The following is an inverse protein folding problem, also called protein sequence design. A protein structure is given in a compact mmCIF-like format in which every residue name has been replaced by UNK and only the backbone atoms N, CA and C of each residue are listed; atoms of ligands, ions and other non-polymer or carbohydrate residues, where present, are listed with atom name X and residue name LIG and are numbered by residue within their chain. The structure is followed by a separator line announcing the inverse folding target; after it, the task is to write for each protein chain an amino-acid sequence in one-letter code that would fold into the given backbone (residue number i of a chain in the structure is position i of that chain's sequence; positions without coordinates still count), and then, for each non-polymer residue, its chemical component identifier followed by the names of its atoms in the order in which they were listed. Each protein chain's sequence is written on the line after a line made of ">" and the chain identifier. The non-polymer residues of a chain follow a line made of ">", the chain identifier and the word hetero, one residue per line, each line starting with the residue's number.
data_IF_646260581148
#
_entry.id   IF_646260581148
#
_cell.length_a   1.000
_cell.length_b   1.000
_cell.length_c   1.000
_cell.angle_alpha   90.00
_cell.angle_beta   90.00
_cell.angle_gamma   90.00
#
_symmetry.space_group_name_H-M   'P 1'
#
loop_
_entity.id
_entity.type
_entity.pdbx_description
1 polymer ?
#
# COMPACT_ATOMS: atom_id res chain seq x y z
N UNK A 1 13.17 -8.24 -7.13
CA UNK A 1 13.50 -7.72 -8.38
C UNK A 1 12.95 -8.65 -9.15
N UNK A 2 13.54 -9.95 -9.58
CA UNK A 2 13.36 -10.70 -10.74
C UNK A 2 11.47 -10.63 -10.85
N UNK A 3 11.05 -11.11 -9.72
CA UNK A 3 9.14 -10.98 -10.02
C UNK A 3 8.64 -10.11 -10.56
N UNK A 4 9.32 -9.03 -10.40
CA UNK A 4 8.44 -7.80 -11.55
C UNK A 4 9.21 -7.62 -12.25
N UNK A 5 10.53 -7.78 -13.04
CA UNK A 5 11.33 -8.10 -13.95
C UNK A 5 10.24 -9.05 -15.10
N UNK A 6 10.29 -9.94 -14.83
CA UNK A 6 9.44 -11.12 -15.18
C UNK A 6 8.15 -10.77 -15.42
N UNK A 7 7.25 -9.92 -14.44
CA UNK A 7 5.50 -9.73 -14.57
C UNK A 7 5.91 -8.64 -15.84
N UNK A 8 6.87 -7.59 -15.39
CA UNK A 8 7.05 -6.44 -16.51
C UNK A 8 6.87 -7.04 -18.30
N UNK A 9 7.87 -7.75 -18.43
CA UNK A 9 8.21 -8.41 -19.42
C UNK A 9 6.96 -9.01 -19.88
N UNK A 10 6.32 -10.11 -19.04
CA UNK A 10 5.01 -10.42 -19.58
C UNK A 10 3.64 -9.05 -20.06
N UNK A 11 3.78 -8.28 -19.41
CA UNK A 11 2.90 -7.25 -19.39
C UNK A 11 3.20 -6.51 -20.95
N UNK A 12 4.44 -6.28 -21.01
CA UNK A 12 5.06 -5.26 -21.81
C UNK A 12 5.86 -5.71 -23.13
N UNK A 13 6.39 -6.76 -22.81
CA UNK A 13 7.19 -7.57 -24.11
C UNK A 13 8.70 -6.64 -24.36
N UNK A 14 9.16 -6.39 -23.67
CA UNK A 14 9.93 -5.33 -24.03
C UNK A 14 11.28 -5.06 -23.75
N UNK A 15 11.65 -6.04 -22.54
CA UNK A 15 12.77 -6.35 -21.44
C UNK A 15 13.44 -7.05 -22.41
N UNK A 16 13.43 -8.25 -22.93
CA UNK A 16 14.32 -9.07 -23.21
C UNK A 16 13.29 -9.86 -24.36
N UNK A 17 14.70 -10.71 -25.70
CA UNK A 17 13.69 -11.78 -26.31
C UNK A 17 13.94 -12.94 -25.44
N UNK A 18 14.76 -13.08 -24.95
CA UNK A 18 15.38 -14.35 -24.10
C UNK A 18 15.85 -14.08 -22.80
N UNK A 19 15.04 -14.84 -21.82
CA UNK A 19 15.87 -15.09 -20.11
C UNK A 19 17.23 -14.45 -19.98
N UNK A 20 18.10 -15.44 -20.94
CA UNK A 20 19.38 -15.07 -20.72
C UNK A 20 20.16 -13.82 -21.09
N UNK A 21 19.37 -13.16 -21.55
CA UNK A 21 19.77 -11.45 -21.82
C UNK A 21 19.97 -10.96 -20.38
N UNK A 22 18.95 -11.28 -19.69
CA UNK A 22 18.90 -10.43 -18.56
C UNK A 22 19.51 -11.58 -17.28
N UNK A 23 19.37 -12.80 -17.19
CA UNK A 23 19.73 -13.46 -16.27
C UNK A 23 21.21 -14.56 -16.44
N UNK A 24 22.03 -14.81 -15.64
CA UNK A 24 22.87 -16.05 -16.12
C UNK A 24 22.05 -17.39 -15.64
N UNK A 25 23.19 -18.01 -16.52
CA UNK A 25 22.93 -19.55 -15.82
C UNK A 25 23.01 -19.88 -14.39
N UNK A 26 22.12 -21.09 -14.10
CA UNK A 26 21.27 -21.45 -14.38
C UNK A 26 19.82 -20.48 -14.25
N UNK A 27 19.49 -19.48 -13.61
CA UNK A 27 18.75 -19.18 -13.47
C UNK A 27 17.76 -18.68 -14.77
N UNK A 28 18.61 -18.32 -16.06
CA UNK A 28 17.74 -17.69 -16.77
C UNK A 28 16.60 -19.08 -17.54
N UNK A 29 16.89 -20.20 -17.28
CA UNK A 29 16.16 -21.45 -17.47
C UNK A 29 14.76 -21.44 -16.51
N UNK A 30 15.03 -20.90 -15.60
CA UNK A 30 14.59 -21.07 -14.42
C UNK A 30 13.12 -20.13 -14.20
N UNK A 31 13.81 -19.08 -14.43
CA UNK A 31 13.21 -17.98 -13.77
C UNK A 31 12.00 -17.65 -14.06
N UNK A 32 11.20 -17.66 -15.15
CA UNK A 32 9.87 -17.98 -15.95
C UNK A 32 8.79 -18.38 -15.04
N UNK A 33 9.22 -19.58 -14.44
CA UNK A 33 8.93 -20.76 -13.80
C UNK A 33 8.46 -20.70 -12.82
N UNK A 34 9.18 -19.81 -11.90
CA UNK A 34 9.12 -19.10 -10.76
C UNK A 34 8.02 -18.39 -10.18
N UNK A 35 7.73 -17.31 -11.60
CA UNK A 35 6.70 -16.70 -11.19
C UNK A 35 5.87 -16.17 -12.30
N UNK A 36 4.60 -15.98 -11.59
CA UNK A 36 3.94 -16.93 -10.62
C UNK A 36 4.24 -18.41 -10.76
N UNK A 37 4.80 -18.85 -9.57
CA UNK A 37 5.11 -20.48 -9.58
C UNK A 37 4.30 -21.07 -8.09
N UNK A 38 4.71 -22.17 -7.95
CA UNK A 38 4.13 -23.22 -6.65
C UNK A 38 4.84 -22.62 -5.26
N UNK A 39 5.70 -22.07 -5.18
CA UNK A 39 7.42 -21.94 -4.57
C UNK A 39 6.29 -20.40 -3.29
N UNK A 40 6.71 -20.81 -2.09
CA UNK A 40 6.41 -18.99 -1.16
C UNK A 40 7.92 -18.49 -1.52
N UNK A 41 7.43 -17.13 -1.31
CA UNK A 41 8.14 -16.00 -1.04
C UNK A 41 9.55 -16.15 0.16
N UNK A 42 9.20 -16.99 0.87
CA UNK A 42 10.14 -17.93 1.92
C UNK A 42 11.56 -18.65 1.47
N UNK A 43 10.64 -19.78 0.43
CA UNK A 43 11.40 -20.77 -0.21
C UNK A 43 12.35 -19.98 -1.62
N UNK A 44 12.23 -18.94 -2.09
CA UNK A 44 12.18 -18.38 -3.23
C UNK A 44 13.72 -17.39 -2.69
N UNK A 45 13.16 -16.40 -1.23
CA UNK A 45 14.67 -15.76 -0.43
C UNK A 45 15.53 -16.91 -0.43
N UNK A 46 15.21 -18.07 -0.07
CA UNK A 46 16.50 -18.86 0.14
C UNK A 46 17.14 -19.75 -0.83
N UNK A 47 16.18 -19.87 -2.22
CA UNK A 47 16.93 -20.38 -3.32
C UNK A 47 17.98 -19.70 -3.81
N UNK A 48 17.41 -18.28 -4.47
CA UNK A 48 17.56 -17.24 -5.09
C UNK A 48 19.12 -16.95 -4.77
N UNK A 49 20.25 -16.57 -5.46
CA UNK A 49 21.41 -15.99 -5.11
C UNK A 49 20.83 -14.76 -4.14
N UNK A 50 21.80 -14.38 -2.92
CA UNK A 50 21.23 -13.76 -2.14
C UNK A 50 21.98 -12.41 -2.63
N UNK A 51 21.42 -11.11 -2.48
CA UNK A 51 21.68 -9.44 -2.77
C UNK A 51 23.52 -9.26 -2.96
N UNK A 52 24.41 -9.98 -2.14
CA UNK A 52 25.83 -10.15 -2.02
C UNK A 52 26.39 -10.37 -3.50
N UNK A 53 25.46 -11.49 -4.48
CA UNK A 53 25.55 -11.96 -5.15
C UNK A 53 25.17 -11.63 -6.70
N UNK A 54 24.76 -10.30 -7.02
CA UNK A 54 24.03 -10.15 -8.08
C UNK A 54 24.49 -10.09 -9.13
N UNK A 55 25.99 -9.93 -9.16
CA UNK A 55 27.09 -10.40 -10.13
C UNK A 55 26.90 -11.41 -11.16
N UNK A 56 26.81 -12.77 -10.08
CA UNK A 56 26.59 -14.31 -10.67
C UNK A 56 25.05 -14.35 -10.90
N UNK A 57 24.56 -13.17 -10.95
CA UNK A 57 22.66 -13.63 -11.41
C UNK A 57 22.19 -13.30 -12.63
N UNK A 58 22.54 -11.82 -12.53
CA UNK A 58 22.38 -11.01 -13.88
C UNK A 58 23.63 -10.71 -14.39
N UNK A 59 23.19 -10.57 -16.01
CA UNK A 59 24.43 -10.05 -16.89
C UNK A 59 24.83 -9.38 -16.73
N UNK A 60 26.21 -9.06 -17.28
CA UNK A 60 26.61 -7.65 -17.11
C UNK A 60 26.42 -6.53 -18.01
N UNK A 61 25.30 -6.80 -19.05
CA UNK A 61 25.18 -5.81 -19.68
C UNK A 61 23.61 -5.30 -19.68
N UNK A 62 22.88 -6.41 -18.55
CA UNK A 62 21.56 -5.66 -18.24
C UNK A 62 22.06 -4.97 -17.19
N UNK A 63 22.94 -5.61 -15.92
CA UNK A 63 23.47 -4.54 -14.48
C UNK A 63 24.04 -3.31 -15.30
N UNK A 64 24.73 -2.97 -16.13
CA UNK A 64 25.26 -1.65 -16.58
C UNK A 64 24.07 -1.02 -17.20
N UNK A 65 22.98 -1.45 -18.14
CA UNK A 65 21.76 -0.84 -19.13
C UNK A 65 21.37 -0.26 -17.81
N UNK A 66 20.81 -0.82 -16.83
CA UNK A 66 19.56 -0.34 -15.79
C UNK A 66 20.18 0.52 -15.00
N UNK A 67 21.73 0.39 -14.80
CA UNK A 67 22.42 1.30 -13.75
C UNK A 67 22.79 2.56 -14.61
N UNK A 68 22.91 2.97 -16.22
CA UNK A 68 23.23 3.93 -16.66
C UNK A 68 22.58 4.27 -17.82
N UNK A 69 21.40 3.76 -17.90
CA UNK A 69 20.60 3.85 -18.98
C UNK A 69 18.77 4.84 -18.38
N UNK A 70 19.15 5.87 -18.78
CA UNK A 70 17.43 6.15 -17.66
C UNK A 70 16.34 5.31 -18.68
N UNK A 71 16.27 5.50 -20.16
CA UNK A 71 15.47 4.77 -21.04
C UNK A 71 15.55 3.17 -21.24
N UNK A 72 16.30 2.45 -20.28
CA UNK A 72 16.14 0.74 -19.91
C UNK A 72 14.61 0.93 -20.46
N UNK A 73 14.24 -0.09 -21.00
CA UNK A 73 12.72 -0.84 -20.70
C UNK A 73 12.29 -0.81 -19.38
N UNK A 74 13.00 -1.87 -18.77
CA UNK A 74 12.48 -1.96 -17.04
C UNK A 74 12.23 -0.61 -16.89
N UNK A 75 13.70 0.25 -16.39
CA UNK A 75 12.92 1.80 -16.10
C UNK A 75 11.67 2.46 -16.71
N UNK A 76 11.84 2.39 -18.20
CA UNK A 76 10.54 3.05 -18.61
C UNK A 76 9.26 2.13 -18.10
N UNK A 77 9.08 0.94 -17.84
CA UNK A 77 7.92 0.30 -17.54
C UNK A 77 7.66 0.79 -15.98
N UNK A 78 8.90 0.69 -15.11
CA UNK A 78 8.38 0.97 -13.48
C UNK A 78 8.14 2.48 -13.45
N UNK A 79 8.35 3.64 -14.45
CA UNK A 79 7.96 4.60 -14.55
C UNK A 79 6.69 4.44 -14.67
N UNK A 80 6.06 3.88 -15.67
CA UNK A 80 4.89 3.66 -16.50
C UNK A 80 3.91 3.98 -14.92
N UNK A 81 4.14 2.70 -14.17
CA UNK A 81 3.59 2.23 -12.69
C UNK A 81 3.91 2.90 -11.35
N UNK A 82 4.49 4.44 -11.60
CA UNK A 82 4.73 5.30 -10.37
C UNK A 82 3.48 5.71 -10.28
N UNK A 83 3.19 5.87 -8.75
CA UNK A 83 1.68 6.64 -8.25
C UNK A 83 1.48 7.55 -8.10
N UNK A 84 2.38 8.59 -8.63
CA UNK A 84 2.68 9.92 -7.91
C UNK A 84 2.07 11.09 -8.62
N UNK A 85 1.66 10.99 -9.73
CA UNK A 85 1.01 11.54 -10.90
C UNK A 85 -0.49 11.89 -11.02
N UNK A 86 -0.49 12.16 -9.96
CA UNK A 86 -2.52 12.92 -9.07
C UNK A 86 -2.55 13.60 -8.23
N UNK A 87 -4.18 13.90 -7.66
CA UNK A 87 -4.42 14.48 -6.82
C UNK A 87 -5.26 13.70 -6.25
N UNK A 88 -4.51 12.87 -4.70
CA UNK A 88 -6.26 12.63 -4.12
C UNK A 88 -7.15 13.19 -3.84
N UNK A 89 -8.23 13.05 -3.41
CA UNK A 89 -9.27 13.72 -3.22
C UNK A 89 -9.94 13.28 -1.84
N UNK A 90 -10.11 11.68 -2.06
CA UNK A 90 -9.82 10.99 -0.58
C UNK A 90 -8.85 11.20 0.58
N UNK A 91 -9.58 10.96 1.87
CA UNK A 91 -8.65 10.92 3.08
C UNK A 91 -8.10 9.61 3.06
N UNK A 92 -6.38 9.36 2.44
CA UNK A 92 -5.37 8.53 2.35
C UNK A 92 -4.80 8.82 3.92
N UNK A 93 -4.08 7.24 4.61
CA UNK A 93 -3.41 7.17 5.47
C UNK A 93 -2.16 6.45 5.11
N UNK A 94 -1.07 6.89 4.83
CA UNK A 94 0.50 6.35 4.34
C UNK A 94 0.75 5.88 5.49
N UNK A 95 0.99 4.12 5.76
CA UNK A 95 1.45 3.80 7.17
C UNK A 95 3.41 3.09 6.77
N UNK A 96 3.53 3.13 7.26
CA UNK A 96 5.00 2.83 7.15
C UNK A 96 5.90 2.07 8.09
N UNK A 97 6.86 1.86 8.28
CA UNK A 97 8.13 1.82 9.38
C UNK A 97 9.42 2.59 8.67
N UNK A 98 10.18 3.76 9.36
CA UNK A 98 11.43 4.12 9.41
C UNK A 98 12.91 3.37 9.60
N UNK A 99 12.28 2.20 10.04
CA UNK A 99 12.98 0.86 10.17
C UNK A 99 12.82 -0.42 9.04
N UNK A 100 12.19 -0.37 7.85
CA UNK A 100 11.85 -0.98 6.59
C UNK A 100 13.08 -0.70 5.59
N UNK A 101 14.11 -1.38 5.57
CA UNK A 101 14.95 -1.64 4.63
C UNK A 101 14.67 -2.44 3.52
N UNK A 102 13.70 -2.96 3.02
CA UNK A 102 13.05 -3.34 1.95
C UNK A 102 12.53 -2.60 0.94
N UNK A 103 11.22 -1.78 1.64
CA UNK A 103 10.69 -0.42 1.08
C UNK A 103 10.84 0.76 1.33
N UNK A 104 11.64 1.46 1.00
CA UNK A 104 12.49 2.80 1.32
C UNK A 104 11.67 3.86 1.62
N UNK A 105 11.89 4.51 2.91
CA UNK A 105 11.03 5.23 3.72
C UNK A 105 11.15 6.60 2.68
N UNK A 106 11.52 7.23 1.56
CA UNK A 106 11.76 7.79 0.96
C UNK A 106 10.73 7.21 -0.43
N UNK A 107 10.24 6.91 -0.48
CA UNK A 107 9.08 6.31 -1.36
C UNK A 107 7.51 6.92 -0.83
N UNK A 108 7.53 6.79 0.67
CA UNK A 108 6.24 7.57 1.58
C UNK A 108 6.85 9.20 1.13
N UNK A 109 7.56 9.78 1.27
CA UNK A 109 7.75 11.22 1.49
C UNK A 109 7.83 11.76 0.15
N UNK A 110 8.45 10.89 -0.89
CA UNK A 110 8.55 11.49 -2.05
C UNK A 110 7.01 11.67 -2.79
N UNK A 111 5.82 10.61 -2.24
CA UNK A 111 4.34 10.68 -2.56
C UNK A 111 3.80 12.20 -1.39
N UNK A 112 4.08 11.96 -1.06
CA UNK A 112 3.44 13.47 0.26
C UNK A 112 3.74 14.30 -0.14
N UNK A 113 5.04 14.37 -0.72
CA UNK A 113 5.31 16.05 -1.34
C UNK A 113 5.31 16.35 -2.78
N UNK A 114 4.82 15.25 -3.05
CA UNK A 114 4.60 15.10 -4.65
C UNK A 114 3.04 15.36 -4.74
N UNK A 115 1.87 14.65 -3.81
CA UNK A 115 0.67 15.09 -3.40
C UNK A 115 0.25 16.31 -3.31
N UNK A 116 0.88 17.00 -2.09
CA UNK A 116 0.93 18.09 -1.36
C UNK A 116 1.62 19.28 -2.44
N UNK A 117 2.14 18.74 -3.26
CA UNK A 117 2.98 20.09 -4.58
C UNK A 117 0.94 20.01 -5.31
N UNK A 118 0.73 18.99 -5.77
CA UNK A 118 -0.04 18.84 -6.70
C UNK A 118 -1.47 19.25 -5.75
N UNK A 119 -1.37 19.86 -4.78
CA UNK A 119 -2.85 20.54 -3.96
C UNK A 119 -3.47 19.22 -2.92
N UNK A 120 -3.16 18.31 -2.45
CA UNK A 120 -3.80 17.32 -1.79
C UNK A 120 -3.78 17.70 -0.11
N UNK A 121 -4.75 18.21 0.51
CA UNK A 121 -4.54 18.34 1.91
C UNK A 121 -5.05 16.66 2.48
N UNK A 122 -5.83 15.50 1.75
CA UNK A 122 -6.28 14.35 2.47
C UNK A 122 -5.21 13.67 2.68
N UNK A 123 -3.84 13.91 3.39
CA UNK A 123 -2.73 12.96 3.69
C UNK A 123 -2.51 12.71 5.33
N UNK A 124 -2.68 11.45 5.59
CA UNK A 124 -1.84 11.65 7.31
C UNK A 124 -0.93 10.54 6.72
N UNK A 125 0.40 10.13 7.76
CA UNK A 125 1.35 9.31 7.78
C UNK A 125 1.93 8.82 9.01
N UNK A 126 1.62 7.49 8.98
CA UNK A 126 2.05 6.66 10.27
C UNK A 126 3.64 6.31 10.30
N UNK A 127 4.49 6.35 11.19
CA UNK A 127 5.13 5.91 11.24
C UNK A 127 5.61 4.67 12.79
N UNK A 128 5.86 3.29 12.08
CA UNK A 128 5.87 2.39 12.95
C UNK A 128 6.74 2.06 13.77
N UNK A 129 8.06 2.64 12.95
CA UNK A 129 9.42 2.56 13.12
C UNK A 129 9.75 3.58 14.38
N UNK A 130 11.34 3.01 15.17
CA UNK A 130 11.68 3.59 16.22
C UNK A 130 12.76 4.81 15.18
N UNK A 131 13.12 4.79 14.48
CA UNK A 131 13.50 5.45 13.47
C UNK A 131 15.29 5.58 14.29
N UNK A 132 15.79 4.31 14.66
CA UNK A 132 17.08 3.95 14.52
C UNK A 132 17.70 3.10 13.60
N UNK A 133 18.53 3.25 13.07
CA UNK A 133 19.32 2.65 12.08
C UNK A 133 20.02 1.14 12.76
N UNK A 134 20.11 0.97 13.72
CA UNK A 134 20.60 -0.22 14.28
C UNK A 134 19.57 -1.46 14.35
N UNK A 135 18.35 -0.86 14.11
CA UNK A 135 16.74 -1.49 13.94
C UNK A 135 16.20 -1.73 12.71
N UNK A 136 17.04 -1.24 11.66
CA UNK A 136 16.28 -1.42 10.59
C UNK A 136 16.91 -2.76 9.80
N UNK A 137 15.88 -3.39 9.13
CA UNK A 137 16.00 -5.04 8.41
C UNK A 137 15.06 -5.13 7.01
N UNK A 138 15.56 -5.89 6.32
CA UNK A 138 14.37 -6.17 5.19
C UNK A 138 12.90 -6.79 5.97
N UNK A 139 13.60 -7.45 7.13
CA UNK A 139 12.11 -8.50 8.04
C UNK A 139 11.07 -7.59 8.88
N UNK A 140 11.56 -6.00 8.96
CA UNK A 140 10.79 -5.12 9.35
C UNK A 140 9.45 -5.00 8.36
N UNK A 141 9.50 -5.42 6.92
CA UNK A 141 8.71 -5.16 5.89
C UNK A 141 7.53 -6.20 6.78
N UNK A 142 8.03 -6.80 6.74
CA UNK A 142 6.91 -8.24 7.03
C UNK A 142 6.10 -7.68 8.50
N UNK A 143 7.21 -7.56 9.57
CA UNK A 143 6.36 -7.19 10.78
C UNK A 143 5.58 -6.36 11.13
N UNK A 144 5.84 -5.02 10.41
CA UNK A 144 4.47 -3.88 10.11
C UNK A 144 3.46 -3.86 9.41
N UNK A 145 2.96 -5.09 8.41
CA UNK A 145 2.17 -5.00 7.92
C UNK A 145 0.81 -5.48 8.83
N UNK A 146 0.76 -5.91 9.99
CA UNK A 146 -0.06 -6.18 10.64
C UNK A 146 -0.73 -4.91 12.15
N UNK A 147 0.68 -4.27 12.26
CA UNK A 147 0.73 -3.35 13.06
C UNK A 147 0.44 -1.98 12.25
N UNK A 148 0.44 -1.65 10.71
CA UNK A 148 -0.21 -0.81 9.94
C UNK A 148 -1.20 -1.28 9.69
N UNK A 149 -2.16 -2.31 9.61
CA UNK A 149 -3.96 -2.08 9.42
C UNK A 149 -4.02 -2.07 10.73
N UNK A 150 -3.63 -2.28 11.71
CA UNK A 150 -4.48 -1.64 13.19
C UNK A 150 -4.41 -0.33 13.47
N UNK A 151 -3.52 0.30 13.05
CA UNK A 151 -2.30 1.87 12.85
C UNK A 151 -4.00 2.77 11.69
N UNK A 152 -3.92 2.38 11.06
CA UNK A 152 -4.94 2.27 9.85
C UNK A 152 -5.87 2.15 9.97
N UNK A 153 -6.31 1.17 10.49
CA UNK A 153 -7.94 0.94 11.16
C UNK A 153 -8.22 1.82 12.20
N UNK A 154 -7.50 2.03 13.15
CA UNK A 154 -7.90 2.85 14.08
C UNK A 154 -7.92 4.82 14.09
N UNK A 155 -6.88 4.80 12.69
CA UNK A 155 -6.91 6.67 12.67
C UNK A 155 -7.38 6.82 11.58
N UNK A 156 -7.88 5.87 10.67
CA UNK A 156 -8.62 6.27 9.30
C UNK A 156 -10.07 5.73 9.12
N UNK A 157 -9.99 4.53 9.42
CA UNK A 157 -11.20 3.83 9.06
C UNK A 157 -12.45 3.93 9.91
N UNK A 158 -12.20 3.49 11.11
CA UNK A 158 -12.72 3.54 12.35
C UNK A 158 -13.15 5.75 13.09
N UNK A 159 -12.28 6.19 12.58
CA UNK A 159 -12.35 7.71 12.53
C UNK A 159 -13.68 8.08 11.39
N UNK A 160 -13.53 7.91 9.84
CA UNK A 160 -14.46 7.64 9.05
C UNK A 160 -15.88 7.22 9.50
N UNK A 161 -16.14 6.08 9.97
CA UNK A 161 -16.93 5.63 11.08
C UNK A 161 -18.04 6.44 11.92
N UNK A 162 -17.50 7.40 12.64
CA UNK A 162 -17.95 7.91 13.97
C UNK A 162 -19.23 8.79 13.02
N UNK A 163 -20.83 8.74 13.48
CA UNK A 163 -21.25 9.38 13.77
C UNK A 163 -21.33 11.21 13.83
N UNK A 164 -21.39 11.97 13.02
CA UNK A 164 -20.75 13.30 13.29
C UNK A 164 -21.72 13.92 14.60
N UNK A 165 -20.85 13.95 15.43
CA UNK A 165 -21.76 15.06 16.33
C UNK A 165 -23.07 16.06 16.15
N UNK A 166 -24.01 14.62 16.69
CA UNK A 166 -25.39 15.70 16.91
C UNK A 166 -25.18 17.20 17.44
N UNK A 167 -25.30 18.03 16.64
CA UNK A 167 -25.53 19.34 16.65
C UNK A 167 -26.47 19.61 17.80
N UNK A 168 -25.76 20.27 18.89
CA UNK A 168 -27.84 20.10 19.94
C UNK A 168 -28.17 21.09 19.48
N UNK A 169 -29.35 21.24 18.73
CA UNK A 169 -30.34 21.54 17.61
C UNK A 169 -30.93 22.80 18.91
N UNK A 170 -30.80 23.71 19.18
CA UNK A 170 -31.33 25.13 19.64
C UNK A 170 -32.68 24.55 20.49
N UNK A 171 -32.86 24.36 21.74
CA UNK A 171 -33.99 23.97 22.54
C UNK A 171 -35.24 24.79 21.35
N UNK A 172 -36.06 23.85 20.83
CA UNK A 172 -37.35 24.66 20.57
C UNK A 172 -38.04 25.06 21.50
N UNK A 173 -38.69 26.75 21.24
CA UNK A 173 -39.37 26.98 22.71
C UNK A 173 -40.39 26.69 22.15
N UNK A 174 -41.06 25.50 23.36
CA UNK A 174 -42.65 25.37 23.22
C UNK A 174 -43.16 25.97 24.08
N UNK A 175 -44.84 26.80 23.38
CA UNK A 175 -45.36 27.60 24.24
C UNK A 175 -46.08 26.64 24.83
N UNK A 176 -46.16 27.26 26.40
CA UNK A 176 -46.93 26.85 27.46
C UNK A 176 -48.19 25.94 27.34
N UNK A 177 -48.34 24.85 27.73
CA UNK A 177 -49.78 24.17 27.37
C UNK A 177 -50.08 22.64 26.49
N UNK A 178 -49.09 21.83 26.81
CA UNK A 178 -49.48 20.74 26.26
C UNK A 178 -48.77 19.30 27.30
N UNK A 179 -49.47 19.21 28.51
CA UNK A 179 -49.19 17.11 28.90
C UNK A 179 -48.93 16.15 28.01
N UNK A 180 -47.78 16.14 28.21
CA UNK A 180 -47.28 14.80 28.24
C UNK A 180 -47.08 13.94 26.77
N UNK A 181 -46.56 13.80 26.26
CA UNK A 181 -46.05 12.38 25.27
C UNK A 181 -44.53 12.16 25.23
N UNK A 182 -43.63 11.32 25.41
CA UNK A 182 -42.04 11.40 25.55
C UNK A 182 -42.09 10.96 24.15
N UNK A 183 -42.11 11.50 23.15
CA UNK A 183 -42.00 10.41 22.00
C UNK A 183 -40.37 10.42 21.71
N UNK A 184 -39.82 8.84 22.13
CA UNK A 184 -38.30 8.66 22.18
C UNK A 184 -38.27 8.18 20.33
N UNK A 185 -37.93 9.14 19.55
CA UNK A 185 -37.64 8.97 18.37
C UNK A 185 -36.69 8.13 17.77
N UNK A 186 -36.82 7.02 17.83
CA UNK A 186 -35.86 5.87 16.94
C UNK A 186 -35.85 6.42 15.70
N UNK A 187 -34.81 6.87 14.88
CA UNK A 187 -34.17 7.05 13.64
C UNK A 187 -33.70 5.84 13.54
N UNK A 188 -34.47 5.03 12.44
CA UNK A 188 -34.28 4.48 11.04
C UNK A 188 -34.05 5.46 10.44
N UNK A 189 -32.89 5.38 9.40
CA UNK A 189 -32.49 6.25 8.72
C UNK A 189 -30.87 5.70 8.01
N UNK A 190 -31.10 4.45 7.39
CA UNK A 190 -30.09 4.32 6.26
C UNK A 190 -28.38 4.55 6.37
N UNK A 191 -27.54 3.76 7.45
CA UNK A 191 -26.73 3.40 7.36
C UNK A 191 -25.91 2.09 7.90
N UNK A 192 -25.35 0.78 7.93
CA UNK A 192 -25.21 -0.36 8.36
C UNK A 192 -26.79 -0.89 8.54
N UNK A 193 -26.93 -1.97 8.16
CA UNK A 193 -28.10 -3.07 8.12
C UNK A 193 -27.67 -3.83 9.13
N UNK A 194 -29.04 -3.94 10.37
CA UNK A 194 -29.05 -5.07 11.23
C UNK A 194 -30.72 -5.40 11.37
N UNK A 195 -30.73 -6.38 10.65
CA UNK A 195 -32.27 -7.05 11.01
C UNK A 195 -33.04 -7.75 12.13
N UNK A 196 -33.90 -7.28 12.78
CA UNK A 196 -34.37 -7.91 13.55
C UNK A 196 -36.27 -8.05 12.89
N UNK A 197 -36.39 -9.38 12.94
CA UNK A 197 -37.50 -10.00 12.72
C UNK A 197 -38.70 -9.89 14.10
N UNK A 198 -39.89 -9.41 14.29
CA UNK A 198 -41.22 -9.55 14.83
C UNK A 198 -42.22 -10.02 14.37
N UNK A 199 -42.61 -10.98 14.88
CA UNK A 199 -43.95 -11.47 14.46
C UNK A 199 -45.05 -10.54 15.21
N UNK A 200 -46.28 -10.68 14.28
CA UNK A 200 -47.44 -9.90 15.06
C UNK A 200 -48.29 -11.47 14.64
N UNK A 201 -48.73 -11.88 15.85
CA UNK A 201 -50.05 -11.97 16.52
C UNK A 201 -50.08 -13.18 17.42
#
# INVERSE_FOLDING_TARGET
>A
MSYAITSMQRTHHNIYLAPAQTYQAPWAAQLEALFPGTRSVSDLVTTLPPVGKIKDYFTAAFLQDVANNPFDPLQLDLQRNELLAWRPRNRISLCRSSNDASVPFKNVTRAIDTFKRNGSTQLTTLDLGTGKREYASAFVHLAVEESCVVAVRQQLLDRSCRPLPIRASAPCHHPAGSRGMSVLIAYSGSSCASAAFRSRN
#
